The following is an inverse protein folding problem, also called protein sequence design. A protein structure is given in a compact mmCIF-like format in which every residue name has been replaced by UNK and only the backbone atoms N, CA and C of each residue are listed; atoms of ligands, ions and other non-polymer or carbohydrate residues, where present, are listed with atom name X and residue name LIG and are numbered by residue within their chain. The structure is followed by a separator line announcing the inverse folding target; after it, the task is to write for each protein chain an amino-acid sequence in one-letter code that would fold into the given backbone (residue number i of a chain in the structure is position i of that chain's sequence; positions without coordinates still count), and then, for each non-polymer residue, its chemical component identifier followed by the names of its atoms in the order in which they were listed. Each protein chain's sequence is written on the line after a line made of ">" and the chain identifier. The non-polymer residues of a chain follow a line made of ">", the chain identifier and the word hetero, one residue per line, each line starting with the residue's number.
data_IF_927811036700
#
_entry.id   IF_927811036700
#
_cell.length_a   1.000
_cell.length_b   1.000
_cell.length_c   1.000
_cell.angle_alpha   90.00
_cell.angle_beta   90.00
_cell.angle_gamma   90.00
#
_symmetry.space_group_name_H-M   'P 1'
#
loop_
_entity.id
_entity.type
_entity.pdbx_description
1 polymer ?
#
# COMPACT_ATOMS: atom_id res chain seq x y z
N UNK A 1 -27.50 47.43 -21.63
CA UNK A 1 -27.87 46.14 -20.83
C UNK A 1 -25.85 45.60 -19.61
N UNK A 2 -26.23 45.61 -18.74
CA UNK A 2 -24.86 45.06 -17.69
C UNK A 2 -24.35 43.77 -17.88
N UNK A 3 -22.79 44.56 -17.61
CA UNK A 3 -22.13 42.90 -17.08
C UNK A 3 -22.32 42.88 -16.09
N UNK A 4 -22.37 42.10 -15.23
CA UNK A 4 -20.62 41.07 -15.31
C UNK A 4 -21.03 39.33 -14.63
N UNK A 5 -20.54 38.38 -15.70
CA UNK A 5 -19.88 37.58 -14.09
C UNK A 5 -18.48 36.82 -15.13
N UNK A 6 -17.65 37.03 -14.45
CA UNK A 6 -16.38 36.74 -14.45
C UNK A 6 -16.11 35.14 -13.46
N UNK A 7 -15.99 33.74 -14.13
CA UNK A 7 -15.94 32.94 -13.79
C UNK A 7 -14.35 31.77 -13.80
N UNK A 8 -13.50 32.21 -13.22
CA UNK A 8 -12.57 31.47 -13.47
C UNK A 8 -12.04 30.20 -13.67
N UNK A 9 -11.18 30.41 -14.73
CA UNK A 9 -10.64 29.44 -15.23
C UNK A 9 -9.60 28.79 -14.05
N UNK A 10 -9.78 27.20 -13.88
CA UNK A 10 -9.36 26.73 -13.19
C UNK A 10 -7.84 26.30 -14.02
N UNK A 11 -6.40 26.86 -13.16
CA UNK A 11 -5.14 26.14 -14.54
C UNK A 11 -5.03 24.77 -14.68
N UNK A 12 -4.63 24.19 -15.31
CA UNK A 12 -4.82 23.68 -16.05
C UNK A 12 -2.92 22.75 -15.41
N UNK A 13 -3.02 22.28 -14.42
CA UNK A 13 -2.44 21.56 -13.66
C UNK A 13 -1.28 20.13 -14.98
N UNK A 14 -0.64 20.32 -15.51
CA UNK A 14 -0.43 18.82 -16.66
C UNK A 14 -0.51 17.42 -15.61
N UNK A 15 -1.50 16.73 -16.50
CA UNK A 15 -1.87 15.91 -16.13
C UNK A 15 -0.69 14.50 -15.79
N UNK A 16 0.07 14.78 -14.71
CA UNK A 16 0.29 13.46 -13.57
C UNK A 16 -1.06 12.87 -13.92
N UNK A 17 -0.12 11.31 -14.64
CA UNK A 17 -0.80 10.29 -15.10
C UNK A 17 -1.79 9.91 -13.40
N UNK A 18 -3.26 9.95 -13.09
CA UNK A 18 -3.35 9.64 -11.94
C UNK A 18 -3.58 8.24 -11.78
N UNK A 19 -2.22 7.16 -11.21
CA UNK A 19 -1.67 6.36 -10.82
C UNK A 19 -2.32 5.98 -9.72
N UNK A 20 -3.22 4.71 -10.03
CA UNK A 20 -3.79 3.90 -8.87
C UNK A 20 -3.21 3.70 -7.78
N UNK A 21 -3.68 4.31 -6.41
CA UNK A 21 -3.35 3.80 -5.32
C UNK A 21 -3.60 2.71 -4.92
N UNK A 22 -2.57 1.39 -5.02
CA UNK A 22 -3.34 -0.08 -4.98
C UNK A 22 -3.11 -0.33 -2.97
N UNK A 23 -1.90 0.01 -2.69
CA UNK A 23 -1.72 0.05 -1.44
C UNK A 23 -0.61 1.04 -0.67
N UNK A 24 -1.32 1.47 0.57
CA UNK A 24 -1.02 2.63 1.56
C UNK A 24 -0.52 2.07 3.04
N UNK A 25 0.93 2.87 3.06
CA UNK A 25 2.13 2.51 4.43
C UNK A 25 1.75 3.74 4.49
N UNK A 26 2.11 3.71 6.47
CA UNK A 26 2.21 4.78 6.65
C UNK A 26 4.03 5.44 6.74
N UNK A 27 4.69 4.55 7.34
CA UNK A 27 6.25 5.13 6.83
C UNK A 27 6.96 4.15 6.73
N UNK A 28 8.26 4.73 5.99
CA UNK A 28 9.13 3.55 4.75
C UNK A 28 9.75 2.35 5.57
N UNK A 29 9.51 2.37 6.88
CA UNK A 29 9.91 1.12 7.93
C UNK A 29 8.63 0.05 8.01
N UNK A 30 7.57 0.35 7.06
CA UNK A 30 6.24 -0.47 7.40
C UNK A 30 6.80 -1.84 6.76
N UNK A 31 6.39 -2.67 7.06
CA UNK A 31 7.51 -4.37 6.14
C UNK A 31 5.63 -4.42 5.49
N UNK A 32 4.53 -4.49 5.68
CA UNK A 32 3.07 -4.59 5.33
C UNK A 32 2.53 -3.19 5.45
N UNK A 33 1.77 -3.04 4.07
CA UNK A 33 1.03 -2.21 3.25
C UNK A 33 -0.60 -2.65 3.55
N UNK A 34 -1.54 -2.04 3.57
CA UNK A 34 -2.92 -2.41 3.23
C UNK A 34 -3.38 -1.62 1.91
N UNK A 35 -3.42 -3.32 1.30
CA UNK A 35 -4.73 -2.92 -0.10
C UNK A 35 -5.92 -2.08 0.43
N UNK A 36 -6.27 -1.12 -0.86
CA UNK A 36 -7.33 -0.16 -0.73
C UNK A 36 -7.90 0.19 -2.00
N UNK A 37 -8.03 -0.89 -2.97
CA UNK A 37 -8.85 -1.11 -4.14
C UNK A 37 -9.20 -2.39 -3.98
N UNK A 38 -10.57 -2.94 -4.36
CA UNK A 38 -10.74 -4.51 -5.13
C UNK A 38 -10.10 -4.56 -6.31
N UNK A 39 -9.96 -5.73 -6.54
CA UNK A 39 -9.82 -6.62 -8.07
C UNK A 39 -8.07 -7.20 -7.98
N UNK A 40 -7.43 -6.66 -7.09
CA UNK A 40 -6.04 -7.39 -7.20
C UNK A 40 -5.98 -8.36 -7.59
N UNK A 41 -5.20 -8.64 -8.78
CA UNK A 41 -5.17 -10.20 -9.51
C UNK A 41 -3.61 -10.51 -9.24
N UNK A 42 -2.94 -11.69 -9.42
CA UNK A 42 -1.98 -11.94 -9.37
C UNK A 42 -0.98 -11.27 -10.52
N UNK A 43 -0.07 -10.86 -10.57
CA UNK A 43 0.42 -10.17 -11.36
C UNK A 43 0.80 -8.39 -11.87
N UNK A 44 -0.68 -8.06 -10.74
CA UNK A 44 -1.02 -6.62 -10.88
C UNK A 44 0.47 -5.91 -10.04
N UNK A 45 0.82 -5.13 -10.84
CA UNK A 45 1.97 -4.32 -10.39
C UNK A 45 1.09 -2.67 -9.99
N UNK A 46 1.25 -3.12 -8.09
CA UNK A 46 0.73 -1.88 -7.49
C UNK A 46 1.82 -1.42 -7.12
N UNK A 47 0.89 0.11 -7.13
CA UNK A 47 1.36 1.61 -6.49
C UNK A 47 1.14 1.18 -4.98
N UNK A 48 1.96 1.32 -4.12
CA UNK A 48 2.00 1.57 -2.66
C UNK A 48 2.97 2.92 -2.34
N UNK A 49 1.77 4.04 -1.69
CA UNK A 49 1.95 4.97 -1.47
C UNK A 49 2.63 5.13 -0.19
N UNK A 50 3.54 5.54 0.34
CA UNK A 50 4.43 5.40 2.14
C UNK A 50 3.58 7.46 2.13
N UNK A 51 2.74 7.07 2.81
CA UNK A 51 2.22 8.72 3.53
C UNK A 51 3.33 9.74 3.96
N UNK A 52 3.84 9.50 5.04
CA UNK A 52 5.16 9.97 5.32
C UNK A 52 5.95 10.64 4.47
N UNK A 53 6.61 10.33 3.42
CA UNK A 53 7.50 10.66 2.59
C UNK A 53 7.25 10.92 1.31
N UNK A 54 5.65 10.96 1.24
CA UNK A 54 4.49 10.84 -0.35
C UNK A 54 5.41 10.58 -0.91
N UNK A 55 6.37 9.15 -1.20
CA UNK A 55 6.64 8.46 -2.12
C UNK A 55 5.94 7.25 -2.52
N UNK A 56 6.20 6.94 -3.91
CA UNK A 56 4.97 5.74 -4.39
C UNK A 56 6.43 4.32 -4.81
N UNK A 57 6.31 3.48 -4.21
CA UNK A 57 7.15 2.35 -4.46
C UNK A 57 6.66 1.14 -5.39
N UNK A 58 6.92 0.41 -6.08
CA UNK A 58 6.29 -0.29 -6.81
C UNK A 58 6.66 -2.30 -6.36
N UNK A 59 5.63 -3.22 -6.59
CA UNK A 59 5.79 -4.76 -6.16
C UNK A 59 4.83 -4.98 -7.06
N UNK A 60 5.13 -6.46 -7.39
CA UNK A 60 4.04 -7.19 -8.25
C UNK A 60 2.84 -8.24 -7.12
N UNK A 61 1.98 -8.15 -7.17
CA UNK A 61 1.35 -8.86 -6.39
C UNK A 61 1.29 -10.30 -7.06
N UNK A 62 1.99 -11.26 -5.74
CA UNK A 62 2.22 -12.76 -6.53
C UNK A 62 0.88 -13.52 -6.44
N UNK A 63 -0.26 -13.10 -5.51
CA UNK A 63 -2.00 -14.00 -5.34
C UNK A 63 -2.50 -12.77 -5.72
N UNK A 64 -3.88 -13.41 -6.07
CA UNK A 64 -4.78 -12.48 -5.55
C UNK A 64 -4.93 -11.48 -3.96
N UNK A 65 -5.01 -10.27 -4.17
CA UNK A 65 -5.08 -9.80 -3.07
C UNK A 65 -6.89 -9.06 -2.28
N UNK A 66 -7.48 -9.62 -1.45
CA UNK A 66 -8.96 -8.59 -0.90
C UNK A 66 -8.50 -7.42 -0.56
N UNK A 67 -9.15 -6.34 -0.68
CA UNK A 67 -9.17 -5.09 -0.26
C UNK A 67 -9.36 -5.31 1.52
N UNK A 68 -8.43 -3.97 1.89
CA UNK A 68 -8.28 -3.93 3.58
C UNK A 68 -7.17 -5.19 3.87
N UNK A 69 -6.90 -5.90 3.02
CA UNK A 69 -5.75 -7.07 3.88
C UNK A 69 -4.24 -6.66 3.44
N UNK A 70 -3.67 -7.59 4.59
CA UNK A 70 -2.42 -7.16 3.98
C UNK A 70 -1.49 -7.36 2.75
N UNK A 71 -0.43 -6.40 2.69
CA UNK A 71 0.49 -7.13 1.57
C UNK A 71 1.86 -6.74 1.85
N UNK A 72 2.72 -7.80 1.46
CA UNK A 72 4.13 -7.55 2.28
C UNK A 72 4.73 -6.50 1.15
N UNK A 73 5.89 -6.00 1.57
CA UNK A 73 6.44 -5.13 1.01
C UNK A 73 7.78 -5.13 0.60
N UNK A 74 8.38 -6.23 1.12
CA UNK A 74 9.63 -6.77 1.05
C UNK A 74 9.43 -8.31 1.25
N UNK A 75 10.67 -9.06 1.20
CA UNK A 75 10.74 -10.60 1.65
C UNK A 75 11.25 -10.28 2.80
N UNK A 76 10.14 -11.72 3.62
CA UNK A 76 10.54 -11.85 5.44
C UNK A 76 10.69 -13.43 5.68
N UNK A 77 11.83 -13.49 6.31
CA UNK A 77 12.54 -15.04 6.78
C UNK A 77 11.44 -15.59 8.38
N UNK A 78 11.43 -16.57 7.83
CA UNK A 78 10.53 -16.94 9.58
C UNK A 78 11.14 -16.64 10.96
N UNK A 79 10.44 -15.91 11.45
CA UNK A 79 11.03 -15.12 12.81
C UNK A 79 11.36 -13.20 12.84
N UNK A 80 11.15 -13.01 11.51
CA UNK A 80 11.54 -11.15 11.04
C UNK A 80 9.83 -10.70 11.90
N UNK A 81 10.60 -10.01 12.41
CA UNK A 81 9.37 -8.78 12.92
C UNK A 81 8.67 -8.04 11.80
N UNK A 82 7.43 -7.86 11.85
CA UNK A 82 6.18 -7.19 11.11
C UNK A 82 6.09 -6.17 11.71
N UNK A 83 6.81 -4.96 10.44
CA UNK A 83 6.34 -3.66 11.73
C UNK A 83 5.12 -3.06 10.62
N UNK A 84 4.20 -2.42 11.36
CA UNK A 84 3.16 -1.24 10.57
C UNK A 84 2.94 -0.33 12.04
N UNK A 85 2.37 1.19 10.83
CA UNK A 85 2.50 2.39 11.68
C UNK A 85 3.83 2.40 12.38
N UNK A 86 5.28 1.84 12.11
CA UNK A 86 6.27 1.80 13.17
C UNK A 86 6.14 1.27 14.06
N UNK A 87 5.29 0.53 14.52
CA UNK A 87 5.20 -0.63 15.46
C UNK A 87 5.30 -2.01 15.12
N UNK A 88 5.75 -2.69 15.44
CA UNK A 88 5.98 -4.03 15.95
C UNK A 88 4.88 -5.10 16.14
N UNK A 89 4.37 -5.33 15.45
CA UNK A 89 2.67 -6.11 15.25
C UNK A 89 2.53 -7.50 15.24
N UNK A 90 3.96 -7.86 15.28
CA UNK A 90 3.86 -9.14 15.13
C UNK A 90 5.07 -9.75 14.31
N UNK A 91 5.62 -11.34 14.07
CA UNK A 91 6.06 -12.28 14.36
C UNK A 91 5.95 -13.12 12.54
N UNK A 92 6.87 -13.28 11.89
CA UNK A 92 6.43 -14.15 10.72
C UNK A 92 6.43 -15.56 11.45
N UNK A 93 5.94 -16.65 10.72
CA UNK A 93 5.60 -17.85 10.63
C UNK A 93 5.76 -18.94 10.01
N UNK A 94 5.86 -18.04 8.53
CA UNK A 94 6.03 -18.65 7.60
C UNK A 94 6.42 -17.61 6.23
N UNK A 95 7.55 -17.80 5.42
CA UNK A 95 8.34 -16.80 4.79
C UNK A 95 7.26 -16.49 4.05
N UNK A 96 7.52 -15.41 3.63
CA UNK A 96 6.76 -14.25 3.08
C UNK A 96 7.53 -13.34 2.00
N UNK A 97 6.93 -13.60 0.62
CA UNK A 97 7.88 -12.61 -0.46
C UNK A 97 7.11 -11.20 -0.67
N UNK A 98 8.10 -10.45 -1.41
CA UNK A 98 7.66 -8.87 -1.28
C UNK A 98 6.47 -9.11 -2.76
N UNK A 99 4.94 -8.83 -2.10
CA UNK A 99 3.90 -8.74 -3.33
C UNK A 99 2.80 -9.79 -2.79
N UNK A 100 3.30 -10.91 -1.36
CA UNK A 100 2.91 -11.55 -0.86
C UNK A 100 1.49 -10.97 0.08
N UNK A 101 0.09 -12.05 0.36
CA UNK A 101 -0.78 -11.71 1.33
C UNK A 101 -0.43 -11.67 2.47
N UNK A 102 -0.12 -10.91 3.68
CA UNK A 102 0.65 -10.96 4.67
C UNK A 102 -0.74 -11.27 5.68
N UNK A 103 -0.87 -12.22 6.54
CA UNK A 103 -1.93 -12.59 7.06
C UNK A 103 -1.99 -13.85 7.93
N UNK A 104 -2.67 -13.76 8.37
CA UNK A 104 -2.89 -14.90 9.95
C UNK A 104 -2.35 -16.16 9.44
N UNK A 105 -2.11 -17.13 8.25
CA UNK A 105 -1.11 -18.04 7.96
C UNK A 105 0.20 -18.08 7.85
N UNK A 106 0.60 -16.56 7.39
CA UNK A 106 2.24 -16.15 8.03
C UNK A 106 2.29 -15.38 8.82
N UNK A 107 1.69 -14.78 9.20
CA UNK A 107 1.63 -13.90 10.83
C UNK A 107 0.99 -14.24 11.72
N UNK A 108 2.31 -14.23 12.69
CA UNK A 108 1.34 -14.52 14.43
C UNK A 108 1.48 -12.84 14.99
N UNK A 109 0.59 -12.23 15.40
CA UNK A 109 0.18 -10.71 16.18
C UNK A 109 0.90 -10.97 17.60
N UNK A 110 1.61 -10.22 17.94
CA UNK A 110 1.75 -10.23 19.52
C UNK A 110 0.52 -9.35 20.02
N UNK A 111 0.04 -10.22 20.91
CA UNK A 111 -1.18 -10.07 22.15
C UNK A 111 -0.09 -9.26 22.96
N UNK A 112 -1.06 -8.05 23.11
CA UNK A 112 -0.92 -7.18 24.70
C UNK A 112 -1.77 -7.58 25.02
#
# INVERSE_FOLDING_TARGET
>A
MSNPTADIHHPTAGAAERRTIHIVLHEAKDTVGVAVVEGIKAGTLLNAWIMDDDEIVTVPAKQDIPIGHKVALKDMAVGDTVFKYGVDIGKVVAPIKAGEHAHVHNIKTKRW
#
